data_IF_856170067952
#
_entry.id   IF_856170067952
#
_cell.length_a   1.000
_cell.length_b   1.000
_cell.length_c   1.000
_cell.angle_alpha   90.00
_cell.angle_beta   90.00
_cell.angle_gamma   90.00
#
_symmetry.space_group_name_H-M   'P 1'
#
loop_
_entity.id
_entity.type
_entity.pdbx_description
1 polymer ?
#
# COMPACT_ATOMS: atom_id res chain seq x y z
N UNK A 1 -7.38 32.35 5.83
CA UNK A 1 -7.12 32.73 3.81
C UNK A 1 -5.96 33.24 3.96
N UNK A 2 -4.77 32.81 3.63
CA UNK A 2 -3.75 32.89 3.22
C UNK A 2 -3.56 32.75 1.94
N UNK A 3 -2.27 34.30 1.66
CA UNK A 3 -2.06 34.71 0.51
C UNK A 3 -0.70 34.50 -0.23
N UNK A 4 -0.61 33.29 -1.18
CA UNK A 4 0.67 33.22 -1.88
C UNK A 4 0.66 32.91 -3.15
N UNK A 5 2.01 33.21 -3.35
CA UNK A 5 2.57 33.32 -5.21
C UNK A 5 0.91 34.21 -5.90
N UNK A 6 0.25 35.34 -5.63
CA UNK A 6 -1.32 35.40 -5.84
C UNK A 6 -2.25 34.73 -6.00
N UNK A 7 -1.94 34.12 -5.44
CA UNK A 7 -3.25 32.44 -5.07
C UNK A 7 -3.96 32.84 -3.97
N UNK A 8 -5.14 32.83 -3.57
CA UNK A 8 -5.67 32.57 -1.91
C UNK A 8 -5.84 31.40 -1.75
N UNK A 9 -5.56 30.82 -0.31
CA UNK A 9 -5.41 29.71 0.17
C UNK A 9 -6.48 29.72 1.60
N UNK A 10 -7.68 28.64 0.81
CA UNK A 10 -9.07 28.72 1.66
C UNK A 10 -9.21 27.62 2.40
N UNK A 11 -8.97 26.83 4.14
CA UNK A 11 -9.39 25.56 4.84
C UNK A 11 -10.77 25.83 5.25
N UNK A 12 -11.78 25.08 4.82
CA UNK A 12 -12.59 24.65 5.73
C UNK A 12 -12.66 22.59 6.30
N UNK A 13 -12.81 22.94 7.82
CA UNK A 13 -13.59 22.00 8.25
C UNK A 13 -14.35 21.33 8.15
N UNK A 14 -14.92 19.79 7.55
CA UNK A 14 -16.16 19.58 7.37
C UNK A 14 -16.17 18.15 7.95
N UNK A 15 -17.17 18.09 8.93
CA UNK A 15 -17.14 16.87 9.91
C UNK A 15 -15.91 16.34 10.79
N UNK A 16 -15.83 17.55 11.22
CA UNK A 16 -14.81 17.61 13.08
C UNK A 16 -13.79 16.94 12.88
N UNK A 17 -12.79 17.37 11.87
CA UNK A 17 -10.76 17.57 12.16
C UNK A 17 -10.43 16.06 11.01
N UNK A 18 -11.76 15.70 10.45
CA UNK A 18 -11.23 14.89 9.31
C UNK A 18 -11.77 14.77 7.79
N UNK A 19 -12.46 16.07 7.67
CA UNK A 19 -12.37 16.38 6.22
C UNK A 19 -11.66 18.15 5.68
N UNK A 20 -10.94 18.51 5.11
CA UNK A 20 -10.49 19.74 4.99
C UNK A 20 -10.56 19.48 3.40
N UNK A 21 -11.19 20.86 2.88
CA UNK A 21 -11.17 21.63 1.62
C UNK A 21 -9.97 22.74 1.83
N UNK A 22 -9.40 22.61 0.59
CA UNK A 22 -7.87 23.72 0.35
C UNK A 22 -8.54 24.37 -1.00
N UNK A 23 -8.34 25.46 -1.38
CA UNK A 23 -9.07 26.53 -2.57
C UNK A 23 -8.20 27.09 -2.98
N UNK A 24 -7.46 26.59 -3.99
CA UNK A 24 -6.43 27.69 -5.18
C UNK A 24 -7.60 28.72 -5.47
N UNK A 25 -7.33 30.01 -5.10
CA UNK A 25 -8.34 30.78 -5.74
C UNK A 25 -7.51 32.52 -6.50
N UNK A 26 -7.66 32.17 -7.84
CA UNK A 26 -6.96 33.46 -8.36
C UNK A 26 -8.06 34.47 -8.33
N UNK A 27 -7.08 35.50 -8.51
CA UNK A 27 -7.79 37.06 -8.49
C UNK A 27 -7.36 37.77 -9.72
N UNK A 28 -8.76 38.19 -10.54
CA UNK A 28 -8.10 38.57 -11.96
C UNK A 28 -8.51 39.73 -12.06
N UNK A 29 -9.21 40.56 -10.63
CA UNK A 29 -9.27 41.97 -10.72
C UNK A 29 -10.92 41.91 -10.85
N UNK A 30 -11.36 43.26 -10.93
CA UNK A 30 -12.92 43.81 -10.18
C UNK A 30 -13.60 43.24 -9.75
N UNK A 31 -13.17 42.59 -8.68
CA UNK A 31 -13.47 41.34 -7.64
C UNK A 31 -14.18 40.27 -8.26
N UNK A 32 -13.78 40.22 -9.20
CA UNK A 32 -13.61 38.82 -10.25
C UNK A 32 -12.44 37.25 -9.71
N UNK A 33 -12.99 36.74 -8.97
CA UNK A 33 -12.20 35.72 -8.05
C UNK A 33 -12.58 34.03 -8.90
N UNK A 34 -11.73 33.39 -9.18
CA UNK A 34 -11.87 32.05 -9.92
C UNK A 34 -11.24 30.85 -9.22
N UNK A 35 -11.73 29.94 -8.63
CA UNK A 35 -11.34 28.52 -7.96
C UNK A 35 -10.58 27.62 -9.26
N UNK A 36 -9.15 27.31 -9.19
CA UNK A 36 -8.61 26.46 -10.27
C UNK A 36 -8.67 25.63 -9.97
N UNK A 37 -8.41 25.48 -8.55
CA UNK A 37 -8.27 23.97 -8.28
C UNK A 37 -9.13 23.47 -6.91
N UNK A 38 -9.14 22.23 -6.57
CA UNK A 38 -9.52 22.06 -5.12
C UNK A 38 -8.69 20.68 -4.36
N UNK A 39 -8.03 21.10 -3.29
CA UNK A 39 -7.79 20.10 -2.65
C UNK A 39 -8.51 19.75 -1.51
N UNK A 40 -8.78 18.25 -1.67
CA UNK A 40 -9.69 17.43 -0.35
C UNK A 40 -9.14 16.40 0.21
N UNK A 41 -9.05 16.32 1.55
CA UNK A 41 -8.26 15.49 2.60
C UNK A 41 -9.09 14.56 3.23
N UNK A 42 -8.95 13.79 3.43
CA UNK A 42 -9.69 13.06 4.24
C UNK A 42 -9.44 11.80 4.83
N UNK A 43 -9.13 11.91 6.53
CA UNK A 43 -8.68 11.41 7.35
C UNK A 43 -9.57 10.71 8.44
N UNK A 44 -9.24 9.46 7.88
CA UNK A 44 -9.74 8.04 8.58
C UNK A 44 -9.03 7.48 9.65
N UNK A 45 -9.56 7.25 11.01
CA UNK A 45 -9.06 6.88 11.85
C UNK A 45 -9.47 5.40 12.83
N UNK A 46 -10.39 5.31 11.53
CA UNK A 46 -11.11 4.22 12.12
C UNK A 46 -10.31 2.49 11.63
N UNK A 47 -9.21 2.71 10.90
CA UNK A 47 -8.53 1.44 11.17
C UNK A 47 -7.43 1.33 11.58
N UNK A 48 -6.60 0.48 12.15
CA UNK A 48 -5.30 -0.01 12.55
C UNK A 48 -4.30 1.16 12.68
N UNK A 49 -4.82 1.61 11.19
CA UNK A 49 -3.57 2.74 10.61
C UNK A 49 -4.56 3.64 10.22
N UNK A 50 -4.17 5.20 10.89
CA UNK A 50 -4.53 6.37 10.40
C UNK A 50 -4.26 6.20 8.66
N UNK A 51 -5.22 6.45 7.65
CA UNK A 51 -5.26 6.49 6.32
C UNK A 51 -5.62 8.30 6.10
N UNK A 52 -4.52 8.74 5.09
CA UNK A 52 -5.21 10.14 4.70
C UNK A 52 -5.26 9.97 2.92
N UNK A 53 -6.59 10.36 2.71
CA UNK A 53 -6.64 10.69 1.48
C UNK A 53 -6.95 11.86 0.99
N UNK A 54 -5.98 12.43 -0.34
CA UNK A 54 -5.84 13.72 -0.95
C UNK A 54 -6.06 13.88 -1.83
N UNK A 55 -7.70 13.77 -2.39
CA UNK A 55 -7.71 14.60 -3.98
C UNK A 55 -7.76 15.73 -4.57
N UNK A 56 -7.35 16.14 -5.60
CA UNK A 56 -7.03 17.13 -5.72
C UNK A 56 -7.69 16.90 -6.91
N UNK A 57 -8.74 18.36 -7.70
CA UNK A 57 -9.47 18.52 -8.81
C UNK A 57 -9.52 19.82 -9.66
N UNK A 58 -9.00 19.95 -10.60
CA UNK A 58 -8.86 21.17 -11.21
C UNK A 58 -10.02 21.52 -11.90
N UNK A 59 -10.72 22.87 -11.53
CA UNK A 59 -11.85 23.24 -11.67
C UNK A 59 -12.51 24.51 -12.60
N UNK A 60 -11.65 25.75 -12.35
CA UNK A 60 -11.78 26.76 -13.36
C UNK A 60 -13.47 26.96 -12.89
N UNK A 61 -14.12 27.34 -11.87
CA UNK A 61 -15.51 28.00 -11.55
C UNK A 61 -15.19 29.51 -11.02
N UNK A 62 -15.90 30.27 -11.05
CA UNK A 62 -16.35 31.47 -11.11
C UNK A 62 -16.77 30.74 -9.13
N UNK A 63 -15.99 31.70 -8.33
CA UNK A 63 -16.11 31.65 -6.52
C UNK A 63 -17.51 31.69 -6.50
N UNK A 64 -18.23 32.84 -7.07
CA UNK A 64 -19.62 33.38 -7.03
C UNK A 64 -20.68 32.10 -7.22
N UNK A 65 -20.24 31.27 -8.64
CA UNK A 65 -21.11 29.69 -8.91
C UNK A 65 -20.94 28.77 -8.23
N UNK A 66 -19.84 28.69 -7.39
CA UNK A 66 -19.40 27.42 -6.98
C UNK A 66 -20.68 26.67 -5.56
N UNK A 67 -20.85 25.74 -5.93
CA UNK A 67 -21.70 24.89 -4.97
C UNK A 67 -20.91 23.65 -4.17
N UNK A 68 -21.28 23.71 -3.20
CA UNK A 68 -20.23 22.76 -2.16
C UNK A 68 -20.77 21.14 -2.74
N UNK A 69 -20.35 20.52 -3.35
CA UNK A 69 -20.61 19.31 -3.49
C UNK A 69 -21.13 18.82 -4.91
N UNK A 70 -20.63 19.86 -6.02
CA UNK A 70 -20.92 19.92 -7.29
C UNK A 70 -19.22 20.24 -7.92
N UNK A 71 -18.76 18.74 -8.10
CA UNK A 71 -17.43 18.88 -8.58
C UNK A 71 -17.84 18.42 -10.20
N UNK A 72 -18.27 19.28 -11.09
CA UNK A 72 -17.80 19.35 -12.41
C UNK A 72 -17.16 18.93 -12.88
N UNK A 73 -16.04 17.76 -12.79
CA UNK A 73 -14.85 17.48 -13.45
C UNK A 73 -13.84 15.85 -13.76
N UNK A 74 -13.84 15.51 -15.01
CA UNK A 74 -12.96 14.31 -15.36
C UNK A 74 -11.81 13.94 -14.85
N UNK A 75 -10.72 14.85 -14.35
CA UNK A 75 -9.33 14.79 -13.78
C UNK A 75 -9.06 14.77 -12.30
N UNK A 76 -10.39 14.13 -11.27
CA UNK A 76 -9.71 13.88 -10.08
C UNK A 76 -8.41 13.29 -10.03
N UNK A 77 -7.27 13.73 -8.87
CA UNK A 77 -6.47 12.46 -9.03
C UNK A 77 -6.41 12.88 -7.77
N UNK A 78 -6.21 11.44 -6.77
CA UNK A 78 -6.20 10.70 -5.58
C UNK A 78 -4.95 10.28 -5.47
N UNK A 79 -4.41 10.59 -4.03
CA UNK A 79 -3.44 9.94 -3.33
C UNK A 79 -3.59 9.54 -1.69
N UNK A 80 -3.31 8.58 -1.68
CA UNK A 80 -3.79 7.66 0.09
C UNK A 80 -2.37 7.80 0.52
N UNK A 81 -2.40 8.55 1.68
CA UNK A 81 -1.08 8.32 2.67
C UNK A 81 -1.28 7.28 3.82
N UNK A 82 -0.28 7.04 4.43
CA UNK A 82 -0.41 6.29 5.84
C UNK A 82 0.57 7.23 6.78
N UNK A 83 0.08 7.64 7.82
CA UNK A 83 0.68 8.53 8.80
C UNK A 83 0.91 7.77 9.82
N UNK A 84 1.52 6.37 9.86
CA UNK A 84 1.78 5.52 10.96
C UNK A 84 2.64 5.88 11.67
N UNK A 85 1.32 5.28 13.17
CA UNK A 85 1.96 5.46 14.55
C UNK A 85 2.47 4.62 14.92
N UNK A 86 1.80 3.24 14.57
CA UNK A 86 2.40 1.94 14.53
C UNK A 86 3.84 1.65 13.98
N UNK A 87 4.47 0.36 14.83
CA UNK A 87 5.19 -0.45 14.78
C UNK A 87 5.19 -1.34 13.54
N UNK A 88 6.64 -1.79 12.78
CA UNK A 88 6.30 -3.17 11.69
C UNK A 88 5.85 -4.20 12.96
N UNK A 89 6.12 -4.45 13.97
CA UNK A 89 6.15 -5.94 14.23
C UNK A 89 4.56 -5.54 14.95
N UNK A 90 3.97 -4.08 15.12
CA UNK A 90 2.47 -4.13 15.49
C UNK A 90 1.42 -4.63 14.28
N UNK A 91 1.90 -4.15 12.80
CA UNK A 91 1.49 -4.36 11.46
C UNK A 91 1.55 -5.66 11.07
N UNK A 92 2.60 -7.07 11.75
CA UNK A 92 3.13 -8.10 11.40
C UNK A 92 1.90 -8.40 11.95
N UNK A 93 1.80 -8.44 13.79
CA UNK A 93 0.60 -8.96 14.39
C UNK A 93 -0.88 -8.45 13.73
N UNK A 94 -0.94 -7.28 13.57
CA UNK A 94 -2.55 -7.04 13.10
C UNK A 94 -3.20 -7.98 11.57
N UNK A 95 -1.73 -8.13 10.46
CA UNK A 95 -2.22 -8.83 9.35
C UNK A 95 -2.66 -10.45 10.34
N UNK A 96 -1.57 -11.15 10.83
CA UNK A 96 -1.48 -12.63 11.67
C UNK A 96 -2.97 -11.92 11.86
N UNK A 97 -3.83 -11.10 12.88
CA UNK A 97 -4.81 -11.37 13.23
C UNK A 97 -5.95 -11.21 12.39
N UNK A 98 -5.54 -11.04 11.08
CA UNK A 98 -6.98 -10.62 10.68
C UNK A 98 -6.78 -11.42 9.21
N UNK A 99 -5.31 -12.56 8.74
CA UNK A 99 -5.49 -13.09 7.28
C UNK A 99 -6.82 -14.19 7.19
N UNK A 100 -6.88 -14.34 8.49
CA UNK A 100 -8.49 -15.89 8.22
C UNK A 100 -9.61 -14.68 7.69
N UNK A 101 -9.72 -13.66 7.72
CA UNK A 101 -10.74 -12.55 7.63
C UNK A 101 -10.64 -11.90 5.99
N UNK A 102 -10.76 -12.29 5.20
CA UNK A 102 -10.41 -11.66 3.79
C UNK A 102 -10.94 -10.79 3.35
N UNK A 103 -11.91 -10.05 4.20
CA UNK A 103 -12.46 -8.11 4.11
C UNK A 103 -11.59 -7.78 4.80
N UNK A 104 -11.12 -7.58 5.73
CA UNK A 104 -10.17 -7.10 6.29
C UNK A 104 -8.52 -6.94 5.44
N UNK A 105 -8.46 -8.14 5.02
CA UNK A 105 -6.92 -8.44 4.33
C UNK A 105 -6.89 -7.80 3.21
N UNK A 106 -8.21 -7.72 2.19
CA UNK A 106 -8.24 -7.22 0.92
C UNK A 106 -8.37 -5.79 1.24
N UNK A 107 -8.29 -4.93 2.16
CA UNK A 107 -7.92 -3.46 2.43
C UNK A 107 -6.05 -3.20 2.79
N UNK A 108 -5.27 -4.29 3.17
CA UNK A 108 -4.01 -4.20 3.07
C UNK A 108 -3.68 -3.88 1.42
N UNK A 109 -3.50 -2.68 0.94
CA UNK A 109 -3.08 -1.93 -0.46
C UNK A 109 -1.34 -1.93 -0.50
N UNK A 110 -1.03 -1.56 -1.49
CA UNK A 110 0.16 -1.87 -1.82
C UNK A 110 0.98 -0.14 -1.12
N UNK A 111 0.10 0.83 -1.17
CA UNK A 111 0.50 2.13 -0.74
C UNK A 111 0.32 1.81 0.72
N UNK A 112 -0.19 1.17 1.37
CA UNK A 112 0.33 0.50 3.09
C UNK A 112 1.36 -0.18 3.10
N UNK A 113 1.54 -0.79 1.93
CA UNK A 113 3.03 -1.80 2.28
C UNK A 113 4.78 -0.68 1.70
N UNK A 114 3.76 0.02 1.11
CA UNK A 114 5.36 1.34 0.71
C UNK A 114 5.81 1.97 2.11
N UNK A 115 4.62 2.35 2.00
CA UNK A 115 4.55 3.59 3.81
C UNK A 115 5.43 2.63 4.81
N UNK A 116 5.10 1.29 5.23
CA UNK A 116 5.67 0.67 5.77
C UNK A 116 7.46 0.66 5.58
N UNK A 117 7.43 -0.16 4.22
CA UNK A 117 9.05 0.31 3.95
C UNK A 117 9.65 1.16 3.85
N UNK A 118 9.09 2.40 3.39
CA UNK A 118 9.41 3.93 3.39
C UNK A 118 9.73 3.92 5.08
N UNK A 119 8.85 3.87 6.04
CA UNK A 119 9.42 3.87 7.53
C UNK A 119 9.93 2.57 8.41
N UNK A 120 10.53 1.56 7.79
CA UNK A 120 11.31 0.73 8.01
C UNK A 120 11.94 -0.09 7.19
N UNK A 121 12.86 0.19 6.52
CA UNK A 121 13.21 -0.38 5.24
C UNK A 121 14.18 -1.95 5.32
N UNK A 122 13.65 -2.50 4.71
CA UNK A 122 14.44 -3.88 4.43
C UNK A 122 15.95 -3.69 4.75
N UNK A 123 16.37 -4.66 5.66
CA UNK A 123 17.43 -4.77 6.94
C UNK A 123 17.44 -6.06 6.84
N UNK A 124 18.39 -6.77 7.63
CA UNK A 124 18.92 -7.85 8.52
C UNK A 124 17.74 -8.39 9.28
N UNK A 125 17.54 -6.54 10.57
CA UNK A 125 16.39 -6.87 11.38
C UNK A 125 15.00 -6.82 10.80
N UNK A 126 14.82 -6.06 9.68
CA UNK A 126 13.44 -6.07 9.24
C UNK A 126 12.27 -7.42 8.32
N UNK A 127 13.64 -7.35 7.80
CA UNK A 127 12.97 -8.44 6.64
C UNK A 127 12.46 -9.91 6.99
N UNK A 128 12.44 -10.50 8.85
CA UNK A 128 11.61 -11.37 9.24
C UNK A 128 10.25 -10.92 9.30
N UNK A 129 10.23 -10.28 9.57
CA UNK A 129 8.44 -9.35 9.56
C UNK A 129 8.01 -9.33 8.55
N UNK A 130 8.95 -8.72 7.28
CA UNK A 130 8.23 -8.84 5.63
C UNK A 130 7.97 -10.15 5.47
N UNK A 131 9.15 -10.99 5.93
CA UNK A 131 8.79 -12.12 5.07
C UNK A 131 6.94 -13.10 5.87
N UNK A 132 7.25 -12.65 7.44
CA UNK A 132 5.49 -13.31 7.89
C UNK A 132 4.66 -12.41 8.03
N UNK A 133 4.63 -11.30 7.23
CA UNK A 133 3.91 -10.48 6.75
C UNK A 133 3.35 -11.23 5.31
N UNK A 134 4.36 -11.46 4.45
CA UNK A 134 3.55 -12.22 3.20
C UNK A 134 3.70 -13.79 3.24
N UNK A 135 3.53 -14.16 3.97
CA UNK A 135 3.31 -15.48 4.52
C UNK A 135 1.92 -14.93 4.76
N UNK A 136 1.58 -14.52 6.10
CA UNK A 136 0.26 -14.33 6.35
C UNK A 136 -0.90 -13.63 5.24
N UNK A 137 -0.45 -12.68 4.23
CA UNK A 137 -1.09 -12.34 2.95
C UNK A 137 -1.53 -13.74 2.16
N UNK A 138 -0.26 -14.40 1.53
CA UNK A 138 -1.11 -15.45 0.92
C UNK A 138 -1.62 -16.58 1.71
N UNK A 139 -1.29 -17.00 3.10
CA UNK A 139 -2.40 -17.41 3.50
C UNK A 139 -3.70 -17.04 3.76
N UNK A 140 -4.07 -16.08 3.33
CA UNK A 140 -5.06 -15.52 3.35
C UNK A 140 -5.81 -15.23 2.31
N UNK A 141 -5.79 -15.53 1.25
CA UNK A 141 -5.99 -15.14 -0.60
C UNK A 141 -5.38 -14.05 -1.05
N UNK A 142 -4.40 -13.18 -0.17
CA UNK A 142 -3.94 -11.84 -1.17
C UNK A 142 -2.49 -12.10 -1.77
N UNK A 143 -2.22 -12.98 -2.51
CA UNK A 143 -0.76 -13.42 -2.87
C UNK A 143 -0.24 -12.16 -3.71
N UNK A 144 -0.87 -11.08 -4.83
CA UNK A 144 -0.50 -10.28 -5.38
C UNK A 144 0.37 -9.24 -4.48
N UNK A 145 -0.09 -9.07 -3.22
CA UNK A 145 0.71 -8.24 -2.47
C UNK A 145 1.98 -8.86 -2.27
N UNK A 146 1.74 -10.14 -1.29
CA UNK A 146 2.91 -10.59 -1.16
C UNK A 146 4.14 -10.82 -2.08
N UNK A 147 3.42 -11.09 -3.66
CA UNK A 147 4.39 -11.36 -4.74
C UNK A 147 5.34 -9.84 -4.66
N UNK A 148 4.19 -8.83 -4.23
CA UNK A 148 4.88 -7.49 -4.60
C UNK A 148 6.41 -7.42 -3.55
N UNK A 149 5.74 -7.68 -2.13
CA UNK A 149 7.48 -7.52 -1.19
C UNK A 149 8.46 -8.52 -0.99
N UNK A 150 7.91 -10.12 -1.99
CA UNK A 150 8.56 -10.49 -1.67
C UNK A 150 9.95 -10.79 -2.92
N UNK A 151 9.48 -10.56 -4.18
CA UNK A 151 10.23 -9.54 -5.33
C UNK A 151 11.56 -8.88 -4.42
N UNK A 152 10.84 -7.79 -4.04
CA UNK A 152 11.90 -6.95 -3.43
C UNK A 152 12.75 -7.49 -2.37
N UNK A 153 12.42 -8.29 -1.41
CA UNK A 153 13.33 -9.48 -0.36
C UNK A 153 13.62 -9.90 -1.12
N UNK A 154 13.73 -11.05 -2.39
CA UNK A 154 15.01 -11.56 -2.53
C UNK A 154 16.24 -11.00 -3.49
N UNK A 155 15.20 -9.83 -4.16
CA UNK A 155 16.36 -8.98 -4.67
C UNK A 155 17.48 -8.15 -4.06
N UNK A 156 17.19 -7.97 -2.49
CA UNK A 156 18.16 -7.68 -1.52
C UNK A 156 19.02 -8.75 -0.65
N UNK A 157 18.36 -9.73 -0.38
CA UNK A 157 18.47 -11.12 0.64
C UNK A 157 18.32 -12.04 -0.14
N UNK A 158 19.47 -12.36 -1.31
CA UNK A 158 19.45 -13.49 -1.90
C UNK A 158 20.07 -14.61 -0.88
N UNK A 159 20.36 -14.80 0.38
CA UNK A 159 20.18 -16.22 1.36
C UNK A 159 19.30 -16.40 1.87
N UNK A 160 18.27 -15.63 1.78
CA UNK A 160 16.74 -15.60 2.45
C UNK A 160 16.01 -16.93 1.97
N UNK A 161 16.26 -18.21 2.47
CA UNK A 161 15.54 -19.51 1.99
C UNK A 161 14.13 -19.31 1.81
N UNK A 162 13.54 -18.71 3.29
CA UNK A 162 11.75 -18.89 3.46
C UNK A 162 11.63 -17.98 2.72
N UNK A 163 12.49 -16.96 2.23
CA UNK A 163 11.32 -15.84 1.05
C UNK A 163 11.12 -16.97 -0.14
N UNK A 164 11.84 -17.60 -0.50
CA UNK A 164 11.50 -18.26 -1.96
C UNK A 164 10.78 -19.45 -1.91
N UNK A 165 10.64 -20.02 -1.00
CA UNK A 165 9.61 -21.00 -0.79
C UNK A 165 7.96 -20.21 -0.63
N UNK A 166 7.94 -18.82 0.00
CA UNK A 166 7.04 -18.37 -0.22
C UNK A 166 6.63 -17.67 -1.30
N UNK A 167 7.47 -16.98 -2.00
CA UNK A 167 7.17 -16.58 -3.64
C UNK A 167 7.04 -17.88 -4.63
N UNK A 168 7.45 -19.05 -4.31
CA UNK A 168 6.76 -20.00 -4.96
C UNK A 168 5.05 -19.77 -5.10
N UNK A 169 5.05 -20.53 -3.46
CA UNK A 169 3.71 -20.52 -2.73
C UNK A 169 2.79 -19.51 -3.63
N UNK A 170 2.95 -17.89 -3.30
CA UNK A 170 2.79 -17.08 -3.79
C UNK A 170 2.19 -17.38 -5.64
N UNK A 171 3.04 -17.45 -6.24
CA UNK A 171 3.23 -17.50 -7.51
C UNK A 171 2.12 -18.77 -7.98
N UNK A 172 2.19 -19.89 -6.85
CA UNK A 172 1.40 -20.77 -7.60
C UNK A 172 -0.20 -20.48 -7.37
N UNK A 173 -0.65 -19.35 -6.45
CA UNK A 173 -2.15 -19.19 -5.67
C UNK A 173 -2.31 -18.16 -6.81
N UNK A 174 -1.45 -17.96 -7.70
CA UNK A 174 -1.88 -17.00 -8.69
C UNK A 174 -1.99 -17.87 -9.92
N UNK A 175 -1.79 -18.75 -10.24
CA UNK A 175 -1.32 -19.57 -11.46
C UNK A 175 -0.34 -19.39 -12.50
N UNK A 176 0.51 -19.18 -11.67
CA UNK A 176 2.08 -18.20 -12.57
C UNK A 176 3.02 -19.90 -12.36
N UNK A 177 2.80 -20.78 -12.26
CA UNK A 177 3.23 -22.31 -12.03
C UNK A 177 4.90 -22.11 -12.35
N UNK A 178 5.17 -21.88 -13.87
CA UNK A 178 6.40 -21.90 -14.14
C UNK A 178 7.58 -21.14 -13.48
N UNK A 179 6.90 -19.69 -13.07
CA UNK A 179 7.58 -18.82 -11.47
C UNK A 179 7.34 -19.80 -10.45
N UNK A 180 7.03 -19.97 -10.41
CA UNK A 180 6.79 -20.62 -9.18
C UNK A 180 8.06 -22.12 -9.08
N UNK A 181 7.93 -22.72 -9.93
CA UNK A 181 9.19 -23.99 -10.16
C UNK A 181 10.00 -23.36 -9.96
N UNK A 182 10.16 -22.03 -10.88
CA UNK A 182 11.61 -21.59 -10.33
C UNK A 182 12.38 -21.17 -9.12
N UNK A 183 11.32 -20.66 -8.34
CA UNK A 183 11.46 -20.00 -7.28
C UNK A 183 11.55 -21.17 -6.10
N UNK A 184 11.12 -22.79 -6.22
CA UNK A 184 11.34 -23.58 -5.49
C UNK A 184 12.38 -24.32 -5.97
N UNK A 185 13.03 -24.04 -7.32
CA UNK A 185 13.93 -24.84 -7.57
C UNK A 185 15.39 -24.40 -6.74
N UNK A 186 15.56 -22.90 -6.79
CA UNK A 186 16.03 -21.94 -5.94
C UNK A 186 16.21 -22.43 -4.76
N UNK A 187 14.96 -22.63 -3.71
CA UNK A 187 15.10 -22.95 -2.69
C UNK A 187 15.70 -23.94 -2.43
N UNK A 188 14.97 -25.26 -3.19
CA UNK A 188 16.05 -26.94 -3.04
C UNK A 188 17.47 -26.48 -2.71
N UNK A 189 17.72 -26.04 -3.93
CA UNK A 189 19.57 -25.97 -4.18
C UNK A 189 19.91 -25.37 -2.82
N UNK A 190 19.38 -24.14 -2.33
CA UNK A 190 20.10 -23.82 -1.09
C UNK A 190 19.34 -24.63 0.30
N UNK A 191 18.06 -25.20 -0.04
CA UNK A 191 18.04 -26.25 1.45
C UNK A 191 19.32 -27.15 1.51
N UNK A 192 19.65 -27.87 0.23
CA UNK A 192 20.75 -28.55 0.08
C UNK A 192 21.78 -28.38 0.37
N UNK A 193 22.29 -27.01 -0.08
CA UNK A 193 24.32 -26.60 0.28
C UNK A 193 23.58 -26.18 1.33
N UNK A 194 22.80 -26.24 2.40
CA UNK A 194 23.00 -26.16 3.44
C UNK A 194 23.00 -27.46 4.49
N UNK A 195 22.92 -28.63 4.13
CA UNK A 195 21.91 -29.90 4.49
C UNK A 195 21.24 -30.24 4.77
N UNK A 196 20.16 -29.10 4.82
CA UNK A 196 18.82 -29.07 5.42
C UNK A 196 17.84 -29.97 4.57
N UNK A 197 18.19 -30.77 3.69
CA UNK A 197 17.07 -31.37 2.35
C UNK A 197 15.56 -32.19 3.35
N UNK A 198 15.73 -32.26 4.69
CA UNK A 198 15.06 -32.82 5.28
C UNK A 198 13.88 -32.44 5.53
N UNK A 199 14.06 -30.82 5.30
CA UNK A 199 13.16 -29.65 5.89
C UNK A 199 12.53 -29.44 4.77
N UNK A 200 12.78 -29.74 3.41
CA UNK A 200 12.17 -29.44 1.74
C UNK A 200 10.58 -30.20 2.11
N UNK A 201 9.98 -29.14 1.96
CA UNK A 201 8.19 -29.83 1.91
C UNK A 201 7.89 -30.44 0.84
N UNK A 202 7.45 -31.91 0.97
CA UNK A 202 7.27 -32.85 -0.05
C UNK A 202 5.92 -32.05 -1.49
N UNK A 203 5.39 -31.06 -0.96
CA UNK A 203 4.53 -30.32 -2.01
C UNK A 203 5.19 -29.86 -2.82
N UNK A 204 6.38 -29.56 -2.79
CA UNK A 204 7.11 -28.82 -3.91
C UNK A 204 7.56 -29.52 -5.04
N UNK A 205 7.86 -31.03 -4.43
CA UNK A 205 8.15 -32.23 -5.37
C UNK A 205 7.38 -32.28 -6.32
N UNK A 206 5.60 -31.79 -5.88
CA UNK A 206 4.39 -32.80 -6.50
C UNK A 206 4.45 -31.71 -7.94
N UNK A 207 4.32 -30.09 -7.27
CA UNK A 207 4.30 -28.91 -8.24
C UNK A 207 5.50 -29.32 -9.45
N UNK A 208 6.47 -29.70 -9.18
CA UNK A 208 7.91 -29.96 -10.21
C UNK A 208 7.74 -30.84 -11.29
N UNK A 209 6.50 -32.63 -11.06
CA UNK A 209 6.31 -32.99 -11.45
C UNK A 209 5.13 -32.93 -12.34
N UNK A 210 4.50 -32.35 -12.31
CA UNK A 210 2.76 -32.42 -12.75
C UNK A 210 3.36 -31.34 -13.80
#
# INVERSE_FOLDING_TARGET
MEKEDGKYILSTDLFSSRYYEYFDIIDNGDDNFTINKITTVSVDKSDFDSKTVTCTSNVEIPIIDFKHGEKNNSAESCEITYPLKNSLSDFENYIFSIYKNKYYLSEISKGRIDSYLSRYPLSDDTASYYNNIAFYLIEGGCPKAAIYLLEDIISKFKDREVAYINLGDAYLSVNQKEKAINMYSIYISKMKSKGKEKRIPSRIYRVLKG
#
